data_IF_786966508976
#
_entry.id   IF_786966508976
#
_cell.length_a   1.000
_cell.length_b   1.000
_cell.length_c   1.000
_cell.angle_alpha   90.00
_cell.angle_beta   90.00
_cell.angle_gamma   90.00
#
_symmetry.space_group_name_H-M   'P 1'
#
loop_
_entity.id
_entity.type
_entity.pdbx_description
1 polymer ?
#
# COMPACT_ATOMS: atom_id res chain seq x y z
N UNK A 1 15.42 4.26 -71.61
CA UNK A 1 16.91 3.74 -70.36
C UNK A 1 15.86 2.49 -69.52
N UNK A 2 16.23 1.00 -69.16
CA UNK A 2 16.38 0.47 -68.32
C UNK A 2 14.84 -0.10 -67.26
N UNK A 3 14.63 -1.29 -66.66
CA UNK A 3 15.19 -2.74 -66.83
C UNK A 3 14.68 -3.67 -66.34
N UNK A 4 14.02 -5.03 -66.55
CA UNK A 4 13.15 -5.96 -65.83
C UNK A 4 13.87 -6.51 -64.68
N UNK A 5 12.55 -6.91 -63.80
CA UNK A 5 12.95 -7.70 -62.92
C UNK A 5 11.21 -8.75 -63.08
N UNK A 6 11.49 -10.00 -63.02
CA UNK A 6 10.88 -11.05 -63.50
C UNK A 6 10.09 -11.57 -62.48
N UNK A 7 8.62 -12.44 -62.44
CA UNK A 7 7.54 -13.01 -61.59
C UNK A 7 8.58 -14.07 -60.93
N UNK A 8 8.19 -13.82 -59.45
CA UNK A 8 8.36 -15.08 -58.44
C UNK A 8 7.30 -15.77 -58.70
N UNK A 9 7.33 -17.28 -59.28
CA UNK A 9 6.98 -18.42 -59.28
C UNK A 9 6.45 -18.81 -58.10
N UNK A 10 5.05 -19.51 -57.70
CA UNK A 10 4.29 -20.30 -56.74
C UNK A 10 4.98 -20.99 -56.48
N UNK A 11 5.85 -21.38 -57.25
CA UNK A 11 6.94 -22.79 -56.64
C UNK A 11 7.95 -22.68 -55.65
N UNK A 12 8.29 -21.68 -55.67
CA UNK A 12 8.93 -21.57 -54.33
C UNK A 12 8.33 -21.27 -52.91
N UNK A 13 7.19 -21.10 -53.01
CA UNK A 13 6.60 -20.83 -51.48
C UNK A 13 5.87 -22.56 -50.96
N UNK A 14 5.77 -22.99 -52.74
CA UNK A 14 5.72 -24.54 -51.88
C UNK A 14 6.98 -25.39 -51.43
N UNK A 15 8.35 -25.30 -51.75
CA UNK A 15 9.81 -25.75 -51.45
C UNK A 15 9.95 -25.36 -49.95
N UNK A 16 9.61 -23.68 -49.78
CA UNK A 16 9.44 -23.21 -48.44
C UNK A 16 8.47 -23.84 -47.45
N UNK A 17 7.39 -24.33 -47.80
CA UNK A 17 6.66 -25.15 -46.91
C UNK A 17 6.92 -26.23 -46.49
N UNK A 18 7.45 -26.95 -47.72
CA UNK A 18 8.08 -28.32 -47.68
C UNK A 18 9.16 -28.48 -46.22
N UNK A 19 10.17 -27.42 -46.83
CA UNK A 19 11.52 -27.74 -45.61
C UNK A 19 11.15 -26.54 -44.17
N UNK A 20 9.95 -26.03 -44.18
CA UNK A 20 9.38 -25.93 -42.80
C UNK A 20 9.15 -26.88 -41.77
N UNK A 21 7.64 -27.81 -42.87
CA UNK A 21 7.31 -29.10 -41.84
C UNK A 21 8.08 -30.34 -41.75
N UNK A 22 9.27 -30.27 -42.61
CA UNK A 22 10.32 -31.48 -42.32
C UNK A 22 11.15 -31.15 -41.18
N UNK A 23 11.42 -29.92 -40.84
CA UNK A 23 13.02 -29.28 -39.56
C UNK A 23 11.70 -29.53 -38.17
N UNK A 24 10.33 -29.46 -38.31
CA UNK A 24 9.51 -29.90 -37.22
C UNK A 24 9.19 -31.12 -36.72
N UNK A 25 9.17 -32.37 -37.89
CA UNK A 25 8.83 -33.60 -37.69
C UNK A 25 10.56 -34.24 -37.56
N UNK A 26 11.75 -33.63 -38.12
CA UNK A 26 12.58 -34.15 -37.31
C UNK A 26 13.24 -33.52 -35.59
N UNK A 27 12.25 -32.28 -35.38
CA UNK A 27 12.59 -32.27 -34.13
C UNK A 27 11.72 -32.78 -32.85
N UNK A 28 10.65 -33.52 -33.58
CA UNK A 28 9.36 -34.14 -32.81
C UNK A 28 10.57 -35.62 -32.33
N UNK A 29 10.56 -35.86 -33.55
CA UNK A 29 11.35 -36.80 -33.24
C UNK A 29 12.66 -37.68 -32.47
N UNK A 30 13.08 -36.36 -32.11
CA UNK A 30 14.76 -36.51 -31.56
C UNK A 30 14.04 -35.63 -30.04
N UNK A 31 12.90 -35.65 -29.42
CA UNK A 31 12.70 -35.47 -28.31
C UNK A 31 12.06 -36.72 -28.02
N UNK A 32 11.77 -38.21 -28.13
CA UNK A 32 11.45 -39.37 -27.58
C UNK A 32 12.46 -40.18 -27.29
N UNK A 33 13.77 -39.73 -27.03
CA UNK A 33 14.87 -40.84 -26.69
C UNK A 33 15.74 -39.78 -25.44
N UNK A 34 14.81 -40.07 -23.97
CA UNK A 34 16.05 -40.16 -23.15
C UNK A 34 15.49 -40.14 -21.77
N UNK A 35 15.72 -41.21 -21.22
CA UNK A 35 15.00 -41.75 -19.86
C UNK A 35 15.96 -41.16 -18.52
N UNK A 36 16.00 -41.28 -17.60
CA UNK A 36 16.68 -40.16 -16.48
C UNK A 36 18.08 -40.64 -15.98
N UNK A 37 18.48 -39.85 -15.79
CA UNK A 37 20.38 -39.47 -14.88
C UNK A 37 20.03 -38.71 -13.71
N UNK A 38 20.04 -39.18 -12.45
CA UNK A 38 20.14 -38.63 -11.34
C UNK A 38 21.68 -38.02 -11.38
N UNK A 39 21.93 -36.62 -11.00
CA UNK A 39 23.32 -36.07 -10.22
C UNK A 39 23.18 -35.43 -9.19
N UNK A 40 23.15 -35.90 -8.15
CA UNK A 40 24.00 -34.88 -7.04
C UNK A 40 23.70 -33.75 -6.81
N UNK A 41 23.56 -33.14 -5.61
CA UNK A 41 23.23 -31.87 -4.94
C UNK A 41 24.88 -31.27 -4.43
N UNK A 42 25.71 -30.20 -5.51
CA UNK A 42 26.54 -29.78 -5.18
C UNK A 42 25.80 -28.22 -4.46
N UNK A 43 26.30 -28.20 -3.18
CA UNK A 43 26.03 -26.52 -2.11
C UNK A 43 27.37 -26.02 -3.05
N UNK A 44 26.97 -24.91 -3.81
CA UNK A 44 27.92 -23.54 -3.55
C UNK A 44 27.38 -22.79 -3.18
N UNK A 45 27.80 -22.32 -2.27
CA UNK A 45 27.69 -20.69 -1.27
C UNK A 45 28.19 -19.92 -2.31
N UNK A 46 28.08 -19.06 -2.94
CA UNK A 46 28.55 -17.51 -3.44
C UNK A 46 27.97 -16.46 -2.58
N UNK A 47 29.23 -16.33 -2.15
CA UNK A 47 29.31 -15.12 -0.93
C UNK A 47 29.38 -14.01 -2.06
N UNK A 48 28.16 -13.53 -2.02
CA UNK A 48 28.12 -12.09 -2.84
C UNK A 48 28.88 -11.36 -1.68
N UNK A 49 29.85 -10.57 -2.20
CA UNK A 49 30.65 -9.58 -1.59
C UNK A 49 29.92 -8.08 -2.09
N UNK A 50 29.06 -7.27 -1.06
CA UNK A 50 28.50 -6.11 -1.56
C UNK A 50 29.96 -4.81 -1.99
N UNK A 51 29.78 -4.98 -2.99
CA UNK A 51 30.82 -3.52 -3.83
C UNK A 51 30.51 -2.49 -3.09
N UNK A 52 31.83 -2.04 -2.79
CA UNK A 52 31.22 -0.60 -2.23
C UNK A 52 31.54 0.19 -2.91
N UNK A 53 30.65 1.11 -2.63
CA UNK A 53 30.95 2.89 -3.71
C UNK A 53 31.68 3.74 -3.16
N UNK A 54 32.51 4.21 -4.32
CA UNK A 54 33.62 5.26 -3.22
C UNK A 54 32.46 6.44 -2.45
N UNK A 55 33.04 7.35 -1.48
CA UNK A 55 32.76 8.05 -0.74
C UNK A 55 33.22 9.05 -2.20
N UNK A 56 32.36 10.03 -2.24
CA UNK A 56 32.66 11.02 -2.95
C UNK A 56 32.59 12.19 -1.54
N UNK A 57 33.83 12.88 -1.58
CA UNK A 57 34.05 14.07 -0.09
C UNK A 57 33.34 15.07 -0.31
N UNK A 58 32.49 15.70 0.28
CA UNK A 58 31.90 17.33 0.34
C UNK A 58 32.56 18.08 0.16
N UNK A 59 32.24 19.50 -0.56
CA UNK A 59 32.88 20.62 0.05
C UNK A 59 31.84 21.53 1.24
N UNK A 60 32.37 21.82 2.08
CA UNK A 60 31.81 22.50 3.15
C UNK A 60 31.35 24.39 2.41
N UNK A 61 29.87 24.08 2.28
CA UNK A 61 29.83 26.12 2.58
C UNK A 61 28.36 26.00 2.83
N UNK A 62 27.95 26.58 3.93
CA UNK A 62 26.67 26.41 4.85
C UNK A 62 25.78 27.97 4.07
N UNK A 63 24.95 27.33 2.96
CA UNK A 63 24.37 28.55 2.84
C UNK A 63 22.75 28.33 3.43
N UNK A 64 22.26 29.28 4.14
CA UNK A 64 20.72 29.86 4.72
C UNK A 64 20.08 29.30 3.91
N UNK A 65 19.69 28.22 4.29
CA UNK A 65 18.50 27.07 4.19
C UNK A 65 17.06 27.85 3.13
N UNK A 66 16.80 28.23 2.03
CA UNK A 66 15.88 29.07 1.56
C UNK A 66 14.36 27.71 1.82
N UNK A 67 13.65 28.26 1.87
CA UNK A 67 12.57 27.58 2.45
C UNK A 67 11.66 26.90 0.84
N UNK A 68 11.68 25.77 1.01
CA UNK A 68 10.79 24.87 -0.84
C UNK A 68 9.66 25.47 -0.70
N UNK A 69 9.93 26.85 -1.31
CA UNK A 69 8.40 27.52 -1.79
C UNK A 69 7.67 26.34 -2.03
N UNK A 70 5.97 26.16 -2.05
CA UNK A 70 5.20 25.12 -3.32
C UNK A 70 5.19 25.86 -4.39
N UNK A 71 4.71 25.23 -5.75
CA UNK A 71 4.42 25.68 -6.89
C UNK A 71 3.13 26.94 -6.91
N UNK A 72 2.89 26.87 -5.78
CA UNK A 72 2.30 28.60 -5.50
C UNK A 72 2.57 29.59 -4.30
N UNK A 73 3.71 29.91 -4.27
CA UNK A 73 4.49 30.52 -3.20
C UNK A 73 3.50 30.63 -1.92
N UNK A 74 3.10 29.65 -1.39
CA UNK A 74 2.35 29.06 -0.31
C UNK A 74 3.14 27.83 0.45
N UNK A 75 3.21 28.63 2.00
CA UNK A 75 4.20 27.07 2.68
C UNK A 75 3.66 25.77 2.40
N UNK A 76 4.54 25.17 2.13
CA UNK A 76 4.07 23.32 2.06
C UNK A 76 3.54 22.67 3.30
N UNK A 77 2.54 22.55 2.64
CA UNK A 77 1.41 21.52 3.80
C UNK A 77 2.19 19.99 3.54
N UNK A 78 2.60 18.73 4.28
CA UNK A 78 3.21 17.66 4.36
C UNK A 78 1.74 16.55 4.72
N UNK A 79 0.86 16.05 3.69
CA UNK A 79 -0.35 15.25 4.06
C UNK A 79 0.48 13.33 4.48
N UNK A 80 0.50 13.49 5.86
CA UNK A 80 0.75 11.76 6.04
C UNK A 80 -0.31 11.23 6.69
N UNK A 81 -1.70 11.82 6.27
CA UNK A 81 -3.08 11.00 7.02
C UNK A 81 -3.11 9.84 6.08
N UNK A 82 -2.93 10.26 4.88
CA UNK A 82 -3.67 9.02 3.84
C UNK A 82 -2.47 8.25 3.44
N UNK A 83 -3.17 6.93 3.93
CA UNK A 83 -2.33 5.58 3.09
C UNK A 83 -2.15 5.71 1.47
N UNK A 84 -1.75 7.20 0.74
CA UNK A 84 -2.40 7.09 -0.55
C UNK A 84 -0.36 6.46 -1.22
N UNK A 85 -0.47 4.79 -1.94
CA UNK A 85 0.56 4.46 -2.12
C UNK A 85 1.75 5.22 -3.37
N UNK A 86 1.59 6.14 -3.49
CA UNK A 86 1.85 6.70 -4.71
C UNK A 86 3.71 6.82 -5.03
N UNK A 87 4.41 6.15 -4.19
CA UNK A 87 5.51 5.75 -3.88
C UNK A 87 5.97 4.96 -5.39
N UNK A 88 5.35 3.98 -5.51
CA UNK A 88 5.31 2.94 -7.35
C UNK A 88 5.51 3.66 -8.22
N UNK A 89 4.22 5.21 -8.10
CA UNK A 89 4.57 6.03 -10.05
C UNK A 89 6.24 5.37 -10.52
N UNK A 90 7.59 5.60 -9.70
CA UNK A 90 8.58 5.32 -10.58
C UNK A 90 8.88 4.37 -11.22
N UNK A 91 8.21 3.55 -10.45
CA UNK A 91 8.71 2.27 -10.91
C UNK A 91 8.08 1.54 -12.51
N UNK A 92 6.26 2.43 -12.32
CA UNK A 92 5.54 2.21 -13.24
C UNK A 92 6.04 3.15 -14.49
N UNK A 93 6.25 3.71 -13.89
CA UNK A 93 7.22 4.93 -15.85
C UNK A 93 8.09 4.18 -16.13
N UNK A 94 9.04 3.72 -15.53
CA UNK A 94 10.23 2.57 -16.02
C UNK A 94 9.80 1.84 -16.77
N UNK A 95 8.49 0.93 -16.34
CA UNK A 95 8.19 -0.25 -16.70
C UNK A 95 7.46 -0.01 -18.22
N UNK A 96 7.38 0.92 -18.59
CA UNK A 96 6.92 1.89 -19.47
C UNK A 96 5.46 1.29 -20.19
N UNK A 97 5.79 0.84 -21.58
CA UNK A 97 5.32 0.00 -22.60
C UNK A 97 4.54 -1.30 -22.06
N UNK A 98 5.03 -2.08 -21.54
CA UNK A 98 5.21 -3.65 -20.67
C UNK A 98 3.39 -3.22 -19.65
N UNK A 99 3.60 -2.13 -19.24
CA UNK A 99 2.41 -1.84 -18.54
C UNK A 99 0.89 -1.40 -19.20
N UNK A 100 1.12 -1.23 -20.53
CA UNK A 100 0.25 -0.14 -21.43
C UNK A 100 -1.02 -1.18 -21.79
N UNK A 101 -2.06 -0.93 -21.25
CA UNK A 101 -3.22 -1.44 -22.40
C UNK A 101 -4.45 -0.79 -22.92
N UNK A 102 -4.68 -1.43 -24.28
CA UNK A 102 -5.66 -0.63 -24.93
C UNK A 102 -6.78 -1.87 -25.20
N UNK A 103 -8.10 -0.99 -24.80
CA UNK A 103 -9.21 -1.51 -24.65
C UNK A 103 -9.76 -0.83 -26.07
N UNK A 104 -10.67 -1.60 -27.07
CA UNK A 104 -11.21 -1.27 -27.29
C UNK A 104 -12.36 -0.85 -27.45
N UNK A 105 -13.39 -0.29 -28.63
CA UNK A 105 -14.81 0.34 -27.48
C UNK A 105 -15.54 -0.76 -27.26
N UNK A 106 -15.62 -2.21 -28.31
CA UNK A 106 -16.31 -2.69 -28.33
C UNK A 106 -16.49 -3.45 -26.92
N UNK A 107 -15.18 -3.77 -26.09
CA UNK A 107 -14.92 -4.70 -25.68
C UNK A 107 -15.47 -4.66 -24.27
N UNK A 108 -15.84 -5.53 -23.49
CA UNK A 108 -16.69 -5.48 -22.12
C UNK A 108 -18.26 -5.06 -22.36
N UNK A 109 -19.18 -4.69 -23.21
CA UNK A 109 -19.84 -4.10 -23.31
C UNK A 109 -20.92 -4.80 -22.20
N UNK A 110 -20.81 -6.33 -22.10
CA UNK A 110 -21.78 -6.91 -21.35
C UNK A 110 -21.62 -6.88 -19.54
N UNK A 111 -22.31 -7.10 -18.81
CA UNK A 111 -22.66 -6.92 -17.80
C UNK A 111 -21.31 -8.69 -17.39
N UNK A 112 -21.87 -9.42 -18.09
CA UNK A 112 -21.54 -10.41 -17.60
C UNK A 112 -19.50 -10.99 -18.16
N UNK A 113 -18.98 -11.46 -17.31
CA UNK A 113 -18.16 -11.99 -17.66
C UNK A 113 -17.29 -13.40 -17.68
N UNK A 114 -18.16 -13.96 -17.17
CA UNK A 114 -18.30 -15.80 -16.80
C UNK A 114 -19.53 -16.39 -16.23
N UNK A 115 -20.58 -17.00 -16.73
CA UNK A 115 -21.78 -17.24 -16.64
C UNK A 115 -21.72 -18.53 -15.64
N UNK A 116 -20.62 -19.55 -15.56
CA UNK A 116 -19.69 -20.51 -14.78
C UNK A 116 -19.39 -20.40 -13.83
N UNK A 117 -18.96 -19.05 -13.75
CA UNK A 117 -18.56 -19.14 -12.41
C UNK A 117 -19.38 -18.09 -11.30
N UNK A 118 -19.19 -18.92 -10.04
CA UNK A 118 -19.81 -18.13 -8.71
C UNK A 118 -20.01 -17.15 -9.08
N UNK A 119 -18.65 -16.22 -9.29
CA UNK A 119 -18.44 -14.37 -8.86
C UNK A 119 -18.35 -13.88 -10.71
N UNK A 120 -19.77 -14.30 -11.12
CA UNK A 120 -19.97 -14.24 -12.70
C UNK A 120 -19.82 -12.67 -13.33
N UNK A 121 -19.02 -11.81 -12.79
CA UNK A 121 -18.86 -10.40 -12.97
C UNK A 121 -16.76 -10.78 -12.62
N UNK A 122 -16.06 -11.57 -12.15
CA UNK A 122 -15.29 -11.86 -12.23
C UNK A 122 -14.60 -11.97 -13.78
N UNK A 123 -13.49 -11.17 -14.49
CA UNK A 123 -12.87 -11.76 -15.09
C UNK A 123 -11.82 -12.41 -15.34
N UNK A 124 -11.82 -13.55 -16.23
CA UNK A 124 -11.04 -14.51 -16.47
C UNK A 124 -9.41 -14.50 -16.21
N UNK A 125 -8.63 -13.29 -17.08
CA UNK A 125 -7.23 -13.24 -17.15
C UNK A 125 -7.18 -12.57 -15.42
N UNK A 126 -8.10 -11.82 -15.21
CA UNK A 126 -7.96 -11.28 -13.72
C UNK A 126 -7.92 -12.68 -12.69
N UNK A 127 -8.59 -13.02 -12.82
CA UNK A 127 -8.56 -14.22 -11.37
C UNK A 127 -7.21 -15.03 -11.83
N UNK A 128 -7.14 -15.45 -13.21
CA UNK A 128 -5.39 -16.61 -13.07
C UNK A 128 -4.61 -15.72 -12.73
N UNK A 129 -4.19 -13.99 -13.08
CA UNK A 129 -3.56 -13.62 -12.55
C UNK A 129 -3.49 -13.44 -10.79
N UNK A 130 -4.05 -13.37 -10.21
CA UNK A 130 -4.39 -13.47 -8.37
C UNK A 130 -3.76 -14.90 -8.47
N UNK A 131 -4.33 -15.68 -9.23
CA UNK A 131 -3.76 -17.61 -8.68
C UNK A 131 -2.20 -17.20 -8.94
N UNK A 132 -1.48 -16.72 -10.04
CA UNK A 132 -0.30 -16.57 -10.07
C UNK A 132 0.62 -15.95 -9.70
N UNK A 133 0.09 -14.60 -9.44
CA UNK A 133 0.65 -13.59 -8.41
C UNK A 133 0.79 -14.44 -6.89
N UNK A 134 0.15 -15.01 -6.08
CA UNK A 134 0.01 -15.66 -5.22
C UNK A 134 0.85 -17.08 -4.78
N UNK A 135 0.90 -17.58 -5.86
CA UNK A 135 2.20 -18.92 -6.40
C UNK A 135 3.27 -18.30 -6.09
N UNK A 136 3.67 -17.17 -6.94
CA UNK A 136 4.86 -16.78 -7.26
C UNK A 136 5.16 -16.08 -6.26
N UNK A 137 4.69 -15.56 -5.23
CA UNK A 137 4.93 -14.95 -3.53
C UNK A 137 4.67 -15.70 -3.12
N UNK A 138 4.00 -16.91 -2.42
CA UNK A 138 3.79 -17.71 -1.75
C UNK A 138 2.94 -17.43 -0.35
N UNK A 139 2.63 -16.12 -0.51
CA UNK A 139 1.96 -15.86 0.46
C UNK A 139 0.29 -15.66 0.71
N UNK A 140 -0.11 -16.76 0.01
CA UNK A 140 -1.65 -17.45 -0.01
C UNK A 140 -1.98 -19.00 -0.48
N UNK A 141 -2.30 -19.74 0.09
CA UNK A 141 -3.05 -20.23 -0.92
C UNK A 141 -4.67 -20.42 -1.59
N UNK A 142 -4.66 -20.57 -2.38
CA UNK A 142 -5.95 -20.22 -4.02
C UNK A 142 -6.21 -21.81 -3.85
N UNK A 143 -5.35 -22.41 -3.81
CA UNK A 143 -6.19 -23.68 -4.03
C UNK A 143 -7.76 -24.40 -3.48
N UNK A 144 -8.88 -24.75 -3.94
CA UNK A 144 -9.87 -25.36 -3.30
C UNK A 144 -10.82 -24.05 -2.72
N UNK A 145 -10.63 -22.55 -3.40
CA UNK A 145 -10.95 -21.41 -2.76
C UNK A 145 -11.69 -20.76 -3.98
N UNK A 146 -13.01 -20.01 -3.49
CA UNK A 146 -13.28 -19.33 -4.44
C UNK A 146 -13.03 -17.40 -4.46
N UNK A 147 -12.79 -16.62 -5.56
CA UNK A 147 -12.55 -15.87 -5.36
C UNK A 147 -13.43 -14.77 -5.49
N UNK A 148 -13.70 -13.81 -5.16
CA UNK A 148 -14.87 -12.71 -5.14
C UNK A 148 -13.98 -11.27 -5.70
N UNK A 149 -14.23 -10.69 -6.81
CA UNK A 149 -13.51 -9.69 -6.81
C UNK A 149 -14.72 -8.15 -6.18
N UNK A 150 -14.08 -7.06 -5.87
CA UNK A 150 -14.56 -6.39 -5.45
C UNK A 150 -14.06 -5.01 -5.70
N UNK A 151 -15.17 -3.68 -5.25
CA UNK A 151 -14.22 -2.41 -5.72
C UNK A 151 -13.62 -1.95 -4.30
N UNK A 152 -12.48 -2.53 -4.42
CA UNK A 152 -11.39 -2.35 -3.45
C UNK A 152 -11.78 -3.66 -2.14
N UNK A 153 -10.66 -3.92 -1.54
CA UNK A 153 -11.11 -4.35 -0.31
C UNK A 153 -11.95 -3.82 0.69
N UNK A 154 -12.03 -2.02 0.69
CA UNK A 154 -13.53 -2.01 1.53
C UNK A 154 -14.93 -2.41 0.75
N UNK A 155 -15.01 -2.58 -0.20
CA UNK A 155 -16.61 -3.58 -0.74
C UNK A 155 -16.12 -4.80 -0.13
N UNK A 156 -15.39 -5.68 -0.22
CA UNK A 156 -15.38 -6.96 -0.37
C UNK A 156 -15.39 -6.98 1.79
N UNK A 157 -15.01 -6.25 2.59
CA UNK A 157 -15.38 -6.01 3.70
C UNK A 157 -16.85 -5.47 4.12
N UNK A 158 -17.45 -4.65 3.28
CA UNK A 158 -18.84 -4.36 3.44
C UNK A 158 -19.90 -6.37 2.76
N UNK A 159 -19.14 -6.83 2.13
CA UNK A 159 -19.56 -7.72 1.56
C UNK A 159 -19.48 -8.96 2.21
N UNK A 160 -18.26 -9.18 2.98
CA UNK A 160 -18.19 -10.22 4.37
C UNK A 160 -18.64 -9.79 5.62
N UNK A 161 -18.97 -8.65 6.12
CA UNK A 161 -20.24 -8.66 6.64
C UNK A 161 -21.54 -9.22 6.47
N UNK A 162 -22.00 -8.78 5.26
CA UNK A 162 -23.25 -9.16 4.98
C UNK A 162 -23.54 -10.31 5.08
N UNK A 163 -22.35 -11.50 4.05
CA UNK A 163 -22.35 -13.01 4.16
C UNK A 163 -22.26 -13.15 5.24
N UNK A 164 -21.28 -13.01 6.51
CA UNK A 164 -21.21 -13.62 7.85
C UNK A 164 -22.44 -13.33 8.85
N UNK A 165 -23.13 -12.37 8.49
CA UNK A 165 -24.44 -11.99 9.72
C UNK A 165 -25.39 -12.80 9.31
N UNK A 166 -25.64 -13.40 10.46
CA UNK A 166 -27.53 -14.09 10.11
C UNK A 166 -28.06 -13.57 10.18
N UNK A 167 -29.21 -13.95 8.76
CA UNK A 167 -30.15 -12.91 8.37
C UNK A 167 -31.57 -12.78 9.32
N UNK A 168 -32.07 -13.70 10.07
CA UNK A 168 -33.05 -14.00 10.76
C UNK A 168 -32.57 -13.95 12.44
N UNK A 169 -31.53 -13.20 12.55
CA UNK A 169 -31.29 -12.94 14.22
C UNK A 169 -32.05 -11.75 14.64
N UNK A 170 -32.33 -12.06 15.88
CA UNK A 170 -33.27 -10.73 16.31
C UNK A 170 -32.10 -9.54 17.29
N UNK A 171 -30.89 -9.58 16.87
CA UNK A 171 -29.87 -8.70 17.29
C UNK A 171 -28.88 -9.01 16.22
N UNK A 172 -27.98 -7.64 16.17
CA UNK A 172 -27.07 -7.23 15.64
C UNK A 172 -25.36 -8.27 15.88
N UNK A 173 -24.70 -9.03 15.02
CA UNK A 173 -23.94 -9.57 15.19
C UNK A 173 -22.93 -8.75 15.40
N UNK A 174 -21.89 -8.80 16.33
CA UNK A 174 -21.15 -8.48 17.26
C UNK A 174 -20.28 -8.35 16.28
N UNK A 175 -19.28 -7.09 15.85
CA UNK A 175 -17.78 -6.92 14.89
C UNK A 175 -16.72 -6.60 15.39
N UNK A 176 -15.93 -7.04 15.94
CA UNK A 176 -14.76 -6.51 16.73
C UNK A 176 -13.11 -6.81 15.89
N UNK A 177 -12.24 -5.87 16.51
CA UNK A 177 -11.06 -5.85 15.74
C UNK A 177 -9.95 -5.52 17.13
N UNK A 178 -8.71 -6.43 16.95
CA UNK A 178 -7.80 -5.67 18.22
C UNK A 178 -7.48 -4.68 18.31
N UNK A 179 -7.38 -4.00 19.45
CA UNK A 179 -6.79 -2.23 19.34
C UNK A 179 -5.41 -2.62 19.03
N UNK A 180 -4.51 -1.71 18.65
CA UNK A 180 -5.39 -0.52 17.85
C UNK A 180 -5.40 -1.19 16.69
N UNK A 181 -6.79 -0.75 15.83
CA UNK A 181 -6.85 -1.74 14.66
C UNK A 181 -7.79 -0.50 13.77
N UNK A 182 -7.73 -0.77 12.12
CA UNK A 182 -7.94 -0.14 11.05
C UNK A 182 -8.86 1.12 11.12
N UNK A 183 -8.30 2.11 11.80
CA UNK A 183 -9.13 3.06 12.02
C UNK A 183 -10.65 3.25 11.20
N UNK A 184 -11.12 3.02 9.89
CA UNK A 184 -12.21 2.47 9.33
C UNK A 184 -13.12 1.83 9.70
N UNK A 185 -13.04 0.74 10.10
CA UNK A 185 -13.72 -0.18 10.46
C UNK A 185 -14.84 0.15 11.25
N UNK A 186 -14.71 0.88 12.61
CA UNK A 186 -16.18 1.22 13.15
C UNK A 186 -16.91 1.84 12.44
N UNK A 187 -16.64 3.13 11.60
CA UNK A 187 -17.09 3.36 11.22
C UNK A 187 -17.70 2.63 9.59
N UNK A 188 -17.03 1.96 8.63
CA UNK A 188 -17.16 1.28 8.14
C UNK A 188 -18.59 0.62 8.19
N UNK A 189 -18.53 -0.23 9.58
CA UNK A 189 -19.34 -0.93 10.06
C UNK A 189 -20.42 -0.80 10.48
N UNK A 190 -20.65 0.45 10.87
CA UNK A 190 -21.99 1.55 11.19
C UNK A 190 -22.62 1.80 10.72
N UNK A 191 -21.90 3.10 9.45
CA UNK A 191 -22.56 3.94 8.96
C UNK A 191 -23.66 4.12 7.53
N UNK A 192 -23.78 2.66 7.10
CA UNK A 192 -24.71 2.49 6.71
C UNK A 192 -26.30 1.84 7.98
N UNK A 193 -26.18 1.86 9.17
CA UNK A 193 -26.74 1.62 9.92
C UNK A 193 -27.69 0.31 9.92
N UNK A 194 -26.79 -0.88 9.20
CA UNK A 194 -26.83 -2.01 8.99
C UNK A 194 -27.73 -2.83 10.57
N UNK A 195 -29.28 -3.33 10.26
CA UNK A 195 -29.76 -4.19 11.34
C UNK A 195 -28.78 -5.52 11.39
N UNK A 196 -27.94 -5.71 10.56
CA UNK A 196 -27.10 -6.89 10.13
C UNK A 196 -26.12 -6.94 11.31
N UNK A 197 -25.86 -6.24 11.42
CA UNK A 197 -24.16 -6.18 12.79
C UNK A 197 -23.74 -4.83 13.03
N UNK A 198 -22.98 -4.27 13.88
CA UNK A 198 -22.40 -3.51 14.84
C UNK A 198 -21.10 -3.75 15.33
N UNK A 199 -20.86 -2.04 15.21
CA UNK A 199 -19.34 -2.61 15.73
C UNK A 199 -19.70 -2.62 17.61
N UNK A 200 -18.32 -3.36 17.99
CA UNK A 200 -18.87 -3.97 19.46
C UNK A 200 -16.98 -3.55 19.69
N UNK A 201 -16.46 -3.36 19.41
CA UNK A 201 -15.18 -2.55 19.66
C UNK A 201 -13.94 -3.58 19.92
N UNK A 202 -12.85 -3.20 20.94
CA UNK A 202 -11.83 -3.66 20.93
C UNK A 202 -11.61 -5.68 21.52
N UNK A 203 -11.19 -6.33 20.18
CA UNK A 203 -11.40 -7.55 20.37
C UNK A 203 -10.17 -8.49 21.64
N UNK A 204 -9.68 -7.42 22.25
CA UNK A 204 -9.07 -7.87 23.71
C UNK A 204 -9.60 -7.83 24.69
N UNK A 205 -10.74 -7.04 24.82
CA UNK A 205 -11.87 -6.66 25.98
C UNK A 205 -13.21 -7.45 26.05
N UNK A 206 -13.63 -8.24 24.59
CA UNK A 206 -14.40 -8.42 24.24
C UNK A 206 -15.06 -10.04 24.87
N UNK A 207 -16.07 -9.43 25.15
CA UNK A 207 -16.03 -10.77 26.53
C UNK A 207 -17.67 -11.16 26.73
N UNK A 208 -18.53 -10.91 25.53
CA UNK A 208 -19.90 -11.27 25.83
C UNK A 208 -19.45 -12.48 25.28
N UNK A 209 -20.73 -13.71 25.47
CA UNK A 209 -21.59 -14.91 25.08
C UNK A 209 -22.16 -14.83 24.11
N UNK A 210 -21.67 -14.58 22.80
CA UNK A 210 -22.01 -13.87 21.77
C UNK A 210 -21.74 -14.50 20.10
N UNK A 211 -21.97 -14.96 19.17
CA UNK A 211 -21.60 -14.89 18.11
C UNK A 211 -20.68 -13.23 17.74
N UNK A 212 -20.05 -13.67 17.17
CA UNK A 212 -19.14 -12.21 16.45
C UNK A 212 -18.59 -12.65 14.86
N UNK A 213 -17.76 -11.72 14.44
CA UNK A 213 -17.07 -11.50 13.69
C UNK A 213 -16.06 -10.95 14.17
N UNK A 214 -14.60 -11.08 13.67
CA UNK A 214 -13.36 -10.58 14.19
C UNK A 214 -12.52 -10.37 13.03
N UNK A 215 -12.32 -9.29 13.09
CA UNK A 215 -11.34 -8.70 12.29
C UNK A 215 -9.71 -8.20 12.45
N UNK A 216 -9.13 -9.43 12.07
CA UNK A 216 -7.76 -9.55 11.94
C UNK A 216 -6.94 -9.06 10.44
N UNK A 217 -6.50 -7.70 10.85
CA UNK A 217 -5.44 -7.19 10.09
C UNK A 217 -4.04 -7.65 10.04
N UNK A 218 -3.43 -8.33 8.93
CA UNK A 218 -2.21 -8.88 9.34
C UNK A 218 -1.11 -8.94 8.30
N UNK A 219 -0.03 -7.86 8.38
CA UNK A 219 0.58 -7.15 8.78
C UNK A 219 -0.51 -5.95 9.27
N UNK A 220 -0.71 -5.59 10.58
CA UNK A 220 -1.29 -4.60 11.41
C UNK A 220 -1.67 -3.24 10.47
N UNK A 221 -2.59 -2.58 10.52
CA UNK A 221 -3.15 -1.13 10.82
C UNK A 221 -3.54 -0.70 11.71
N UNK A 222 -2.59 0.18 12.73
CA UNK A 222 -1.43 1.25 12.06
C UNK A 222 -0.28 0.61 13.01
N UNK A 223 0.32 -0.32 13.36
CA UNK A 223 1.24 -0.37 14.12
C UNK A 223 2.17 -1.72 13.26
N UNK A 224 1.92 -2.26 11.83
CA UNK A 224 2.68 -3.56 11.35
C UNK A 224 2.85 -4.54 11.59
N UNK A 225 2.44 -5.19 12.94
CA UNK A 225 2.53 -6.32 13.39
C UNK A 225 2.25 -7.16 12.74
N UNK A 226 2.51 -8.48 12.99
CA UNK A 226 2.21 -9.64 12.66
C UNK A 226 0.36 -9.93 13.52
N UNK A 227 -0.54 -10.13 13.41
CA UNK A 227 -1.33 -10.64 13.73
C UNK A 227 -2.23 -11.92 13.90
N UNK A 228 -2.95 -12.54 15.03
CA UNK A 228 -4.19 -13.55 14.85
C UNK A 228 -5.30 -12.75 15.73
N UNK A 229 -6.37 -14.05 15.54
CA UNK A 229 -7.42 -13.72 16.64
C UNK A 229 -6.96 -13.04 17.92
N UNK A 230 -7.58 -12.63 18.35
CA UNK A 230 -7.31 -12.08 20.48
C UNK A 230 -8.68 -13.00 20.80
N UNK A 231 -9.61 -13.11 20.27
CA UNK A 231 -10.54 -13.26 21.26
C UNK A 231 -10.46 -15.05 21.48
N UNK A 232 -10.24 -15.42 22.97
CA UNK A 232 -9.82 -16.69 23.75
C UNK A 232 -11.22 -17.84 23.80
N UNK A 233 -12.00 -17.32 23.01
CA UNK A 233 -13.39 -18.30 22.74
C UNK A 233 -13.72 -19.04 21.20
N UNK A 234 -14.57 -20.18 21.44
CA UNK A 234 -15.13 -20.50 20.47
C UNK A 234 -16.30 -20.09 19.75
N UNK A 235 -16.45 -20.33 18.63
CA UNK A 235 -17.55 -20.17 17.92
C UNK A 235 -17.32 -18.46 17.19
N UNK A 236 -16.18 -17.98 17.27
CA UNK A 236 -15.86 -16.65 16.01
C UNK A 236 -15.57 -16.62 14.80
N UNK A 237 -16.18 -15.60 14.13
CA UNK A 237 -16.19 -15.55 12.84
C UNK A 237 -15.04 -14.97 11.89
N UNK A 238 -13.79 -14.92 11.71
CA UNK A 238 -12.33 -14.80 11.24
C UNK A 238 -12.63 -14.03 10.09
N UNK A 239 -12.55 -12.93 9.60
CA UNK A 239 -12.25 -12.14 8.62
C UNK A 239 -10.81 -11.50 8.52
N UNK A 240 -10.16 -12.05 7.84
CA UNK A 240 -8.41 -12.07 8.07
C UNK A 240 -8.20 -10.82 6.53
N UNK A 241 -7.79 -9.35 6.87
CA UNK A 241 -7.57 -8.54 6.00
C UNK A 241 -6.01 -8.16 5.85
N UNK A 242 -5.30 -8.55 5.04
CA UNK A 242 -3.93 -9.27 4.00
C UNK A 242 -3.71 -8.12 3.18
N UNK A 243 -4.32 -6.93 2.97
CA UNK A 243 -3.59 -5.51 2.57
C UNK A 243 -2.07 -5.42 2.50
N UNK A 244 -1.58 -5.73 3.87
CA UNK A 244 0.10 -5.68 3.66
C UNK A 244 0.41 -6.77 3.60
N UNK A 245 0.16 -8.22 3.79
CA UNK A 245 1.36 -9.02 3.43
C UNK A 245 1.78 -9.90 1.89
N UNK A 246 2.98 -9.08 2.22
CA UNK A 246 3.57 -8.66 0.74
C UNK A 246 4.91 -8.44 1.01
N UNK A 247 5.96 -9.04 0.21
CA UNK A 247 7.68 -8.74 0.49
C UNK A 247 7.82 -7.83 0.87
N UNK A 248 7.19 -6.51 0.01
CA UNK A 248 7.84 -5.47 0.60
C UNK A 248 7.53 -4.90 1.94
N UNK A 249 6.75 -5.19 2.03
CA UNK A 249 6.29 -4.47 4.31
C UNK A 249 6.61 -5.92 5.23
N UNK A 250 6.45 -6.92 4.80
CA UNK A 250 6.91 -7.98 5.59
C UNK A 250 7.46 -9.74 5.35
N UNK A 251 8.50 -9.87 6.15
CA UNK A 251 8.66 -11.24 5.29
C UNK A 251 7.27 -12.53 5.14
N UNK A 252 7.74 -13.07 4.36
CA UNK A 252 6.27 -14.31 3.89
C UNK A 252 7.25 -15.37 4.73
N UNK A 253 6.58 -15.81 5.75
CA UNK A 253 6.97 -17.12 6.71
C UNK A 253 6.12 -18.39 6.28
N UNK A 254 5.10 -17.95 5.76
CA UNK A 254 4.35 -19.26 5.76
C UNK A 254 3.30 -18.90 4.50
N UNK A 255 2.66 -19.63 3.30
CA UNK A 255 1.29 -19.02 2.97
C UNK A 255 0.06 -18.90 3.80
N UNK A 256 -0.62 -18.00 3.37
CA UNK A 256 -1.81 -17.98 4.77
C UNK A 256 -2.94 -18.91 4.30
N UNK A 257 -3.51 -19.58 5.17
CA UNK A 257 -4.50 -20.35 5.20
C UNK A 257 -5.96 -20.20 5.56
N UNK A 258 -6.91 -19.19 5.97
CA UNK A 258 -7.74 -18.62 6.42
C UNK A 258 -8.98 -18.67 5.54
N UNK A 259 -9.77 -18.84 6.38
CA UNK A 259 -11.45 -19.20 6.01
C UNK A 259 -11.85 -18.02 4.68
N UNK A 260 -11.92 -16.58 5.25
CA UNK A 260 -12.21 -15.84 4.01
C UNK A 260 -10.66 -14.73 4.42
N UNK A 261 -10.37 -13.98 3.03
CA UNK A 261 -9.17 -13.09 3.02
C UNK A 261 -9.00 -12.34 2.08
N UNK A 262 -8.95 -11.35 2.72
CA UNK A 262 -9.04 -9.93 1.96
C UNK A 262 -7.95 -9.30 1.33
N UNK A 263 -7.28 -9.14 0.24
CA UNK A 263 -6.56 -8.58 -0.81
C UNK A 263 -7.13 -7.10 -1.17
N UNK A 264 -5.93 -6.12 -1.55
CA UNK A 264 -6.47 -4.99 -2.58
C UNK A 264 -4.57 -4.87 -3.50
N UNK A 265 -5.51 -4.53 -4.76
CA UNK A 265 -4.00 -4.38 -5.90
C UNK A 265 -3.28 -2.85 -5.37
N UNK A 266 -4.48 -2.04 -4.17
CA UNK A 266 -3.96 -0.41 -3.71
C UNK A 266 -2.73 -0.51 -3.24
N UNK A 267 -2.33 -1.64 -2.41
CA UNK A 267 -1.17 -1.61 -1.50
C UNK A 267 -0.20 -2.68 -1.89
N UNK A 268 -0.54 -3.39 -3.18
CA UNK A 268 0.61 -4.11 -3.56
C UNK A 268 1.50 -2.97 -4.39
N UNK A 269 1.00 -2.64 -5.61
CA UNK A 269 1.68 -1.93 -7.03
C UNK A 269 1.10 -0.34 -7.09
N UNK A 270 0.60 0.07 -5.87
CA UNK A 270 0.02 1.28 -5.69
C UNK A 270 -0.62 2.18 -6.29
N UNK A 271 -1.81 1.11 -7.30
CA UNK A 271 -2.79 1.76 -8.04
C UNK A 271 -4.34 2.20 -7.05
N UNK A 272 -4.18 2.97 -6.32
CA UNK A 272 -5.02 2.66 -5.76
C UNK A 272 -6.20 3.80 -6.43
N UNK A 273 -5.97 4.11 -7.14
CA UNK A 273 -7.07 4.84 -8.26
C UNK A 273 -8.15 3.66 -8.74
N UNK A 274 -7.52 2.53 -9.22
CA UNK A 274 -8.07 1.51 -9.87
C UNK A 274 -9.40 0.64 -9.35
N UNK A 275 -9.50 0.91 -7.55
CA UNK A 275 -10.34 0.54 -7.08
C UNK A 275 -11.04 -0.95 -7.13
N UNK A 276 -9.81 -1.88 -6.93
CA UNK A 276 -9.92 -3.20 -6.66
C UNK A 276 -9.10 -4.08 -6.01
N UNK A 277 -9.86 -5.41 -5.14
CA UNK A 277 -9.52 -5.99 -4.17
C UNK A 277 -9.90 -7.58 -4.85
N UNK A 278 -9.68 -8.22 -3.78
CA UNK A 278 -10.28 -10.17 -4.24
C UNK A 278 -10.47 -10.53 -2.75
N UNK A 279 -11.53 -11.29 -2.62
CA UNK A 279 -11.67 -12.45 -1.49
C UNK A 279 -11.14 -13.89 -1.71
N UNK A 280 -10.56 -14.29 -0.84
CA UNK A 280 -10.65 -15.50 -1.28
C UNK A 280 -11.38 -16.54 0.18
N UNK A 281 -12.17 -17.64 -0.67
CA UNK A 281 -13.04 -17.71 0.56
C UNK A 281 -13.19 -19.39 0.42
N UNK A 282 -13.02 -20.10 1.48
CA UNK A 282 -13.40 -21.19 1.65
C UNK A 282 -14.74 -21.77 1.29
N UNK A 283 -15.50 -21.34 1.96
CA UNK A 283 -17.21 -21.57 2.04
C UNK A 283 -17.78 -21.11 1.08
N UNK A 284 -18.06 -21.98 -0.22
CA UNK A 284 -19.19 -21.73 -1.26
C UNK A 284 -20.04 -20.74 -0.93
N UNK A 285 -20.82 -20.81 0.33
CA UNK A 285 -21.98 -20.20 0.63
C UNK A 285 -22.00 -18.53 1.20
N UNK A 286 -20.82 -18.70 1.59
CA UNK A 286 -20.44 -17.34 2.25
C UNK A 286 -19.67 -16.29 0.88
N UNK A 287 -19.17 -17.33 0.28
CA UNK A 287 -18.64 -16.70 -1.66
C UNK A 287 -20.16 -16.54 -2.23
N UNK A 288 -21.10 -16.86 -2.33
CA UNK A 288 -22.27 -16.61 -3.12
C UNK A 288 -22.85 -15.21 -2.24
N UNK A 289 -23.14 -15.56 -0.96
CA UNK A 289 -23.47 -14.30 -0.62
C UNK A 289 -22.45 -12.77 -0.23
N UNK A 290 -21.50 -13.40 -0.31
CA UNK A 290 -20.32 -11.86 -0.72
C UNK A 290 -20.84 -11.49 -2.36
N UNK A 291 -20.68 -12.84 -3.47
CA UNK A 291 -21.51 -12.33 -4.50
C UNK A 291 -22.47 -11.32 -4.80
N UNK A 292 -23.75 -11.96 -4.13
CA UNK A 292 -25.02 -11.62 -3.85
C UNK A 292 -24.96 -9.82 -3.70
N UNK A 293 -24.05 -9.73 -2.79
CA UNK A 293 -23.83 -8.13 -1.72
C UNK A 293 -23.60 -7.81 -3.04
N UNK A 294 -22.53 -7.58 -3.46
CA UNK A 294 -21.78 -7.27 -4.61
C UNK A 294 -23.03 -6.81 -6.01
N UNK A 295 -23.71 -7.70 -6.23
CA UNK A 295 -24.47 -7.53 -7.14
C UNK A 295 -25.73 -6.69 -6.87
N UNK A 296 -25.82 -6.65 -5.71
CA UNK A 296 -27.37 -5.56 -5.24
C UNK A 296 -26.62 -4.13 -5.26
N UNK A 297 -24.84 -4.42 -4.95
CA UNK A 297 -24.59 -3.21 -4.94
C UNK A 297 -24.10 -2.36 -5.91
N UNK A 298 -23.90 -2.68 -6.61
CA UNK A 298 -22.91 -2.32 -7.94
C UNK A 298 -23.12 -3.23 -9.42
N UNK A 299 -24.00 -4.26 -9.33
CA UNK A 299 -23.68 -4.68 -10.44
C UNK A 299 -22.44 -5.45 -11.15
N UNK A 300 -21.90 -5.96 -9.98
CA UNK A 300 -20.86 -5.95 -10.07
C UNK A 300 -19.55 -5.14 -9.83
N UNK A 301 -18.46 -5.39 -10.68
CA UNK A 301 -16.77 -4.41 -10.76
C UNK A 301 -16.23 -4.25 -12.09
N UNK A 302 -16.15 -3.00 -12.11
CA UNK A 302 -15.71 -2.84 -13.96
C UNK A 302 -14.76 -3.37 -14.41
N UNK A 303 -15.38 -3.88 -15.61
CA UNK A 303 -13.97 -4.48 -16.53
C UNK A 303 -13.13 -3.98 -16.78
N UNK A 304 -12.96 -2.88 -17.06
CA UNK A 304 -11.84 -1.93 -17.48
C UNK A 304 -10.63 -1.73 -16.24
N UNK A 305 -11.32 -1.88 -14.91
CA UNK A 305 -10.25 -2.15 -13.45
C UNK A 305 -9.77 -3.56 -13.38
N UNK A 306 -10.30 -4.37 -14.23
CA UNK A 306 -9.77 -5.81 -14.02
C UNK A 306 -9.25 -6.48 -15.00
N UNK A 307 -9.57 -5.57 -16.08
CA UNK A 307 -8.35 -5.91 -17.18
C UNK A 307 -7.14 -5.56 -16.98
N UNK A 308 -7.10 -3.97 -16.44
CA UNK A 308 -6.15 -3.05 -16.20
C UNK A 308 -5.35 -3.47 -15.07
N UNK A 309 -6.02 -4.24 -14.12
CA UNK A 309 -5.15 -5.26 -12.75
C UNK A 309 -4.63 -6.43 -13.35
N UNK A 310 -5.37 -7.42 -14.32
CA UNK A 310 -5.11 -8.50 -14.85
C UNK A 310 -3.17 -7.97 -15.37
N UNK A 311 -3.20 -7.06 -15.58
CA UNK A 311 -1.76 -6.47 -16.84
C UNK A 311 -0.69 -6.23 -16.08
N UNK A 312 -1.61 -5.83 -14.89
CA UNK A 312 -0.74 -4.91 -13.55
C UNK A 312 -0.10 -6.26 -13.39
N UNK A 313 -0.47 -7.13 -12.19
CA UNK A 313 -0.47 -8.23 -11.93
C UNK A 313 0.84 -9.26 -12.46
N UNK A 314 0.56 -9.37 -14.16
CA UNK A 314 1.03 -9.62 -14.78
C UNK A 314 2.42 -9.61 -14.75
N UNK A 315 2.66 -7.97 -15.51
CA UNK A 315 3.72 -7.84 -14.90
C UNK A 315 4.79 -7.69 -13.95
N UNK A 316 4.17 -7.57 -12.94
CA UNK A 316 4.76 -8.17 -11.27
C UNK A 316 5.00 -9.35 -11.77
N UNK A 317 4.51 -10.68 -11.72
CA UNK A 317 4.58 -11.61 -11.52
C UNK A 317 6.13 -12.31 -12.67
N UNK A 318 5.34 -11.88 -14.18
CA UNK A 318 6.61 -11.88 -15.20
C UNK A 318 8.51 -11.18 -14.37
N UNK A 319 8.30 -10.14 -13.49
CA UNK A 319 9.39 -9.52 -13.06
C UNK A 319 9.90 -9.98 -12.13
N UNK A 320 9.40 -11.23 -11.21
CA UNK A 320 9.54 -12.07 -10.80
C UNK A 320 10.28 -13.61 -11.22
N UNK A 321 9.62 -13.84 -12.26
CA UNK A 321 10.03 -14.99 -12.82
C UNK A 321 11.37 -14.83 -13.48
N UNK A 322 11.44 -13.42 -13.97
CA UNK A 322 12.65 -13.74 -14.91
C UNK A 322 13.87 -12.43 -14.50
N UNK A 323 13.40 -12.63 -13.31
CA UNK A 323 14.73 -12.12 -12.24
C UNK A 323 16.13 -12.83 -12.39
N UNK A 324 16.94 -12.25 -13.10
CA UNK A 324 18.15 -13.42 -13.31
C UNK A 324 19.11 -12.75 -14.93
N UNK A 325 18.07 -12.19 -15.80
CA UNK A 325 18.74 -11.48 -17.03
C UNK A 325 19.22 -10.40 -16.54
N UNK A 326 20.20 -10.07 -17.72
CA UNK A 326 21.33 -8.32 -17.62
C UNK A 326 20.17 -7.25 -18.00
N UNK A 327 19.06 -7.24 -18.97
CA UNK A 327 17.94 -6.91 -19.58
C UNK A 327 17.16 -6.52 -18.97
N UNK A 328 16.56 -6.64 -17.76
CA UNK A 328 15.38 -6.72 -17.46
C UNK A 328 15.43 -5.59 -16.31
N UNK A 329 14.64 -4.84 -16.20
CA UNK A 329 14.14 -3.85 -14.65
C UNK A 329 14.13 -4.60 -13.67
N UNK A 330 14.49 -4.24 -12.57
CA UNK A 330 14.48 -4.87 -10.70
C UNK A 330 12.94 -5.42 -11.40
N UNK A 331 13.19 -6.91 -10.39
CA UNK A 331 11.82 -7.05 -10.47
C UNK A 331 10.95 -6.04 -9.32
N UNK A 332 9.79 -6.16 -8.66
CA UNK A 332 8.74 -5.10 -8.79
C UNK A 332 8.89 -5.60 -6.86
N UNK A 333 9.08 -6.64 -6.34
CA UNK A 333 8.99 -6.64 -4.82
C UNK A 333 10.55 -6.27 -4.73
N UNK A 334 11.85 -6.41 -5.34
CA UNK A 334 13.05 -6.15 -5.02
C UNK A 334 13.01 -4.60 -4.93
N UNK A 335 12.53 -4.15 -5.78
CA UNK A 335 12.31 -2.59 -5.94
C UNK A 335 11.63 -2.06 -4.42
N UNK A 336 10.48 -2.48 -4.56
CA UNK A 336 9.68 -2.08 -3.48
C UNK A 336 10.03 -2.28 -2.44
N UNK A 337 11.02 -3.36 -2.06
CA UNK A 337 11.53 -3.69 -0.60
C UNK A 337 12.83 -2.93 -0.54
N UNK A 338 13.63 -2.50 -1.24
CA UNK A 338 14.90 -1.38 -1.09
C UNK A 338 14.33 -0.15 -1.11
N UNK A 339 12.94 -0.06 -1.62
CA UNK A 339 12.85 1.13 -1.08
C UNK A 339 11.75 1.96 0.30
N UNK A 340 11.17 0.78 0.39
CA UNK A 340 10.64 0.54 1.78
C UNK A 340 12.07 0.88 2.75
N UNK A 341 12.73 -0.46 2.93
CA UNK A 341 14.20 -0.03 3.71
C UNK A 341 15.31 0.85 3.79
N UNK A 342 14.82 2.08 3.22
CA UNK A 342 15.61 2.66 2.76
C UNK A 342 14.90 4.02 3.40
N UNK A 343 13.54 4.04 3.40
CA UNK A 343 12.42 4.71 3.64
C UNK A 343 12.65 4.72 5.52
N UNK A 344 12.33 3.72 5.93
CA UNK A 344 12.95 3.05 7.57
C UNK A 344 13.87 3.56 8.16
N UNK A 345 15.20 3.20 7.46
CA UNK A 345 16.41 3.44 7.85
C UNK A 345 15.96 5.12 7.86
N UNK A 346 15.94 6.10 6.79
CA UNK A 346 15.79 7.35 7.02
C UNK A 346 15.31 8.03 8.51
N UNK A 347 13.71 7.24 8.51
CA UNK A 347 12.66 7.50 9.69
C UNK A 347 13.32 6.99 10.93
N UNK A 348 14.50 6.15 11.29
CA UNK A 348 14.72 5.51 12.23
C UNK A 348 16.36 6.50 12.62
N UNK A 349 16.67 6.58 11.73
CA UNK A 349 17.53 7.69 11.75
C UNK A 349 17.11 8.96 12.52
N UNK A 350 16.26 9.97 12.14
CA UNK A 350 15.43 11.04 12.35
C UNK A 350 14.94 11.05 13.78
N UNK A 351 14.08 9.99 14.27
CA UNK A 351 13.77 9.34 15.14
C UNK A 351 14.56 9.42 16.36
N UNK A 352 15.64 8.93 16.22
CA UNK A 352 17.06 8.84 16.72
C UNK A 352 17.30 10.13 17.33
N UNK A 353 17.53 10.77 16.42
CA UNK A 353 18.03 12.30 16.64
C UNK A 353 17.45 13.04 17.30
N UNK A 354 15.67 13.12 16.81
CA UNK A 354 14.77 14.19 17.44
C UNK A 354 14.73 14.00 19.11
N UNK A 355 14.60 12.94 19.50
CA UNK A 355 14.30 12.37 21.00
C UNK A 355 13.13 12.26 21.27
N UNK A 356 11.88 12.56 20.68
CA UNK A 356 10.84 12.98 21.12
C UNK A 356 9.72 12.07 20.90
N UNK A 357 10.23 11.50 19.79
CA UNK A 357 9.00 10.16 19.56
C UNK A 357 10.10 8.61 19.32
N UNK A 358 9.46 7.42 19.66
CA UNK A 358 9.68 6.58 19.88
C UNK A 358 8.70 5.76 18.54
N UNK A 359 9.72 4.16 18.27
CA UNK A 359 8.97 3.65 16.92
C UNK A 359 8.92 2.28 17.50
N UNK A 360 7.93 1.47 16.46
CA UNK A 360 8.54 0.07 17.02
C UNK A 360 9.70 -0.68 16.92
N UNK A 361 9.66 -1.41 17.49
CA UNK A 361 10.90 -2.54 16.73
C UNK A 361 10.62 -3.57 16.25
N UNK A 362 11.04 -4.64 15.27
CA UNK A 362 10.43 -5.72 14.45
C UNK A 362 11.47 -6.55 14.70
N UNK A 363 11.37 -7.69 15.25
CA UNK A 363 12.22 -8.83 14.97
C UNK A 363 12.41 -9.31 13.31
N UNK A 364 13.87 -9.47 13.47
CA UNK A 364 13.65 -10.19 11.89
C UNK A 364 13.50 -11.60 12.09
N UNK A 365 12.74 -12.02 10.65
CA UNK A 365 12.41 -13.60 10.55
C UNK A 365 12.51 -13.72 9.13
N UNK A 366 12.96 -15.38 8.59
CA UNK A 366 12.67 -15.23 7.38
C UNK A 366 11.74 -15.43 6.41
N UNK A 367 12.31 -14.56 5.52
CA UNK A 367 10.96 -14.47 4.02
C UNK A 367 11.55 -15.73 3.01
N UNK A 368 10.63 -16.71 2.92
CA UNK A 368 10.63 -17.36 1.82
C UNK A 368 10.67 -17.07 0.55
N UNK A 369 9.91 -15.98 0.25
CA UNK A 369 10.06 -14.86 -0.53
C UNK A 369 11.72 -14.58 -1.99
N UNK A 370 12.30 -14.35 -0.56
CA UNK A 370 13.71 -13.77 -1.07
C UNK A 370 14.80 -14.47 -0.38
N UNK A 371 14.35 -15.59 -0.06
CA UNK A 371 15.30 -16.51 1.01
C UNK A 371 15.94 -16.14 1.73
N UNK A 372 16.02 -14.98 2.57
CA UNK A 372 16.76 -14.61 3.49
C UNK A 372 15.98 -13.85 4.55
N UNK A 373 16.86 -13.51 5.37
CA UNK A 373 16.32 -13.54 6.90
C UNK A 373 16.38 -11.15 6.91
N UNK A 374 15.19 -10.61 7.11
CA UNK A 374 14.72 -9.49 7.08
C UNK A 374 13.97 -9.53 8.12
N UNK A 375 13.66 -8.12 8.41
CA UNK A 375 12.47 -7.39 9.39
C UNK A 375 11.64 -6.48 8.82
N UNK A 376 10.54 -6.43 9.48
CA UNK A 376 9.59 -5.98 8.37
C UNK A 376 9.80 -4.43 8.68
N UNK A 377 9.34 -3.83 7.16
CA UNK A 377 8.70 -2.43 6.65
C UNK A 377 7.97 -1.90 6.42
N UNK A 378 6.83 -1.56 7.56
CA UNK A 378 5.15 -1.85 7.25
C UNK A 378 5.51 -0.61 6.31
N UNK A 379 4.09 -0.49 5.94
CA UNK A 379 3.51 0.41 5.02
C UNK A 379 2.96 1.88 5.60
N UNK A 380 3.23 1.64 7.26
CA UNK A 380 2.95 3.02 7.89
C UNK A 380 3.82 2.89 9.20
N UNK A 381 4.20 4.10 10.01
CA UNK A 381 5.19 3.99 11.16
C UNK A 381 3.96 4.47 12.15
N UNK A 382 4.10 3.65 13.51
CA UNK A 382 3.29 3.95 14.54
C UNK A 382 3.79 4.63 15.61
N UNK A 383 4.40 6.08 15.31
CA UNK A 383 4.82 6.90 16.26
C UNK A 383 4.04 6.91 17.53
N UNK A 384 4.91 7.03 18.90
CA UNK A 384 4.58 7.66 20.09
C UNK A 384 5.19 8.94 20.46
N UNK A 385 4.87 9.64 20.88
CA UNK A 385 5.55 10.95 21.60
C UNK A 385 6.06 10.23 22.87
N UNK A 386 6.79 10.64 23.48
CA UNK A 386 7.23 9.93 24.58
C UNK A 386 7.76 11.23 25.54
N UNK A 387 7.43 12.69 25.13
CA UNK A 387 7.38 14.03 25.98
C UNK A 387 6.42 13.74 26.71
N UNK A 388 6.53 14.56 28.08
CA UNK A 388 5.53 14.46 28.62
C UNK A 388 4.44 15.95 28.34
N UNK A 389 5.22 17.09 27.61
CA UNK A 389 4.45 18.19 27.01
C UNK A 389 3.61 18.12 25.80
N UNK A 390 3.49 16.82 25.43
CA UNK A 390 3.15 16.71 24.24
C UNK A 390 2.04 15.57 24.61
N UNK A 391 0.76 15.87 24.81
CA UNK A 391 -0.62 15.46 25.25
C UNK A 391 -1.08 14.84 23.89
N UNK A 392 -0.92 15.70 22.63
CA UNK A 392 -1.93 15.41 21.53
C UNK A 392 -0.84 15.95 20.26
N UNK A 393 -0.04 14.79 19.93
CA UNK A 393 1.33 14.21 18.60
C UNK A 393 0.38 14.86 17.84
N UNK A 394 -1.14 14.19 17.33
CA UNK A 394 -1.84 15.41 16.04
C UNK A 394 -1.66 16.53 15.75
N UNK A 395 -2.28 17.53 17.59
CA UNK A 395 -2.04 18.52 16.86
C UNK A 395 -0.70 19.04 17.02
N UNK A 396 0.12 18.31 17.87
CA UNK A 396 1.54 19.07 17.28
C UNK A 396 2.42 19.19 15.96
N UNK A 397 2.19 18.15 15.14
CA UNK A 397 2.31 17.82 14.25
C UNK A 397 1.78 18.75 13.36
N UNK A 398 0.30 18.73 13.16
CA UNK A 398 -0.29 19.72 12.54
C UNK A 398 0.17 21.15 13.02
N UNK A 399 0.20 21.40 13.85
CA UNK A 399 1.18 23.08 14.00
C UNK A 399 2.58 23.44 13.05
N UNK A 400 3.16 21.89 12.66
CA UNK A 400 4.26 22.29 11.70
C UNK A 400 3.57 21.87 10.65
N UNK A 401 2.37 21.77 9.99
CA UNK A 401 2.06 21.36 8.61
C UNK A 401 2.35 20.01 8.61
N UNK A 402 2.16 19.34 9.34
CA UNK A 402 2.55 17.82 9.34
C UNK A 402 1.08 17.55 9.18
N UNK A 403 0.26 16.23 8.26
CA UNK A 403 -0.98 16.33 8.83
C UNK A 403 -0.41 14.63 8.93
N UNK A 404 -1.05 14.10 10.20
CA UNK A 404 -0.71 12.87 10.81
C UNK A 404 -2.30 11.75 11.02
N UNK A 405 -2.46 10.75 10.88
CA UNK A 405 -3.39 10.85 12.03
C UNK A 405 -3.47 9.91 13.66
N UNK A 406 -4.29 10.67 14.02
CA UNK A 406 -3.75 10.73 15.34
C UNK A 406 -4.48 9.42 16.16
N UNK A 407 -3.53 8.90 17.19
CA UNK A 407 -3.77 7.62 17.50
C UNK A 407 -5.62 7.19 18.33
N UNK A 408 -6.07 8.24 18.64
CA UNK A 408 -7.77 7.72 18.86
C UNK A 408 -8.44 7.42 18.31
N UNK A 409 -8.24 7.63 16.80
CA UNK A 409 -8.73 6.94 15.76
C UNK A 409 -8.66 5.21 15.55
N UNK A 410 -7.79 4.83 16.08
CA UNK A 410 -7.07 3.49 16.21
C UNK A 410 -7.70 2.36 17.64
N UNK A 411 -8.35 3.43 18.24
CA UNK A 411 -8.63 2.26 19.02
C UNK A 411 -8.54 3.66 20.61
N UNK A 412 -9.45 2.98 21.88
CA UNK A 412 -9.04 3.88 23.18
C UNK A 412 -7.32 4.39 23.85
N UNK A 413 -7.28 5.62 23.93
CA UNK A 413 -6.16 6.03 24.64
C UNK A 413 -4.55 5.15 24.06
N UNK A 414 -4.59 6.24 22.77
CA UNK A 414 -3.13 5.54 22.37
C UNK A 414 -2.66 7.02 22.36
N UNK A 415 -1.48 7.41 22.82
CA UNK A 415 -0.28 8.38 22.93
C UNK A 415 0.48 8.01 21.68
N UNK A 416 -0.12 8.56 20.46
CA UNK A 416 0.76 8.14 19.32
C UNK A 416 -0.53 8.61 18.33
N UNK A 417 0.28 7.98 16.68
CA UNK A 417 -0.13 8.32 15.77
C UNK A 417 0.29 7.80 14.50
N UNK A 418 0.10 7.85 13.48
CA UNK A 418 0.14 6.74 11.80
C UNK A 418 0.51 7.59 11.01
N UNK A 419 1.92 7.44 10.50
CA UNK A 419 2.47 8.06 9.51
C UNK A 419 2.95 6.92 8.45
N UNK A 420 1.83 7.47 6.97
CA UNK A 420 1.86 6.98 5.67
C UNK A 420 3.28 6.82 4.99
N UNK A 421 4.21 5.77 5.27
CA UNK A 421 5.11 5.70 4.51
C UNK A 421 5.20 5.96 3.19
N UNK A 422 4.24 5.82 2.45
CA UNK A 422 4.13 5.94 0.48
C UNK A 422 3.90 7.48 -0.05
N UNK A 423 4.27 8.47 0.87
CA UNK A 423 4.56 10.00 0.56
C UNK A 423 6.16 10.38 0.23
N UNK A 424 6.43 11.49 -0.57
CA UNK A 424 7.60 11.46 -0.94
C UNK A 424 8.25 11.73 0.50
N UNK A 425 9.95 11.55 0.26
CA UNK A 425 10.65 11.69 1.73
C UNK A 425 10.76 12.70 2.54
N UNK A 426 10.34 14.29 2.05
CA UNK A 426 10.17 15.39 2.27
C UNK A 426 10.08 15.34 4.00
N UNK A 427 8.84 14.64 4.20
CA UNK A 427 8.32 14.22 5.93
C UNK A 427 9.67 14.13 6.87
N UNK A 428 10.66 13.40 5.97
CA UNK A 428 11.94 12.83 7.63
C UNK A 428 12.88 14.12 7.67
N UNK A 429 13.15 15.27 6.41
CA UNK A 429 13.64 16.00 6.85
C UNK A 429 13.27 17.04 7.21
N UNK A 430 11.88 16.92 7.77
CA UNK A 430 11.09 18.26 8.80
C UNK A 430 11.13 17.98 10.18
N UNK A 431 11.56 16.11 10.29
CA UNK A 431 11.74 15.90 11.93
C UNK A 431 12.99 16.53 12.40
N UNK A 432 13.95 17.30 11.67
CA UNK A 432 15.05 17.92 11.36
C UNK A 432 14.53 19.58 12.94
N UNK A 433 13.26 20.24 12.40
CA UNK A 433 12.85 21.53 12.44
C UNK A 433 12.10 22.15 14.32
N UNK A 434 11.84 20.60 14.82
CA UNK A 434 11.38 20.66 16.21
C UNK A 434 12.31 21.17 17.16
N UNK A 435 13.89 20.57 17.04
CA UNK A 435 15.27 20.74 17.66
C UNK A 435 15.56 21.99 18.33
N UNK A 436 14.96 23.44 17.88
CA UNK A 436 15.05 24.50 18.30
C UNK A 436 14.79 25.11 19.53
N UNK A 437 15.42 24.86 20.76
CA UNK A 437 14.38 25.56 21.72
C UNK A 437 14.03 27.35 21.08
N UNK A 438 12.92 27.96 21.23
CA UNK A 438 12.72 29.18 20.99
C UNK A 438 13.18 29.38 22.42
N UNK A 439 14.62 30.08 22.59
CA UNK A 439 14.78 31.14 23.98
C UNK A 439 13.57 31.85 23.70
N UNK A 440 12.82 32.17 24.33
CA UNK A 440 11.55 33.44 24.82
C UNK A 440 12.38 34.04 25.76
N UNK A 441 13.82 34.45 25.83
CA UNK A 441 14.44 35.68 26.65
C UNK A 441 13.71 36.78 26.04
N UNK A 442 13.41 37.94 26.41
CA UNK A 442 12.68 39.67 25.70
C UNK A 442 14.28 40.04 25.58
N UNK A 443 14.61 40.43 24.01
CA UNK A 443 15.87 41.23 24.22
C UNK A 443 16.34 42.44 25.24
N UNK A 444 16.99 42.35 25.54
CA UNK A 444 17.29 43.40 26.21
C UNK A 444 18.06 44.68 25.81
N UNK A 445 17.25 45.47 25.60
CA UNK A 445 17.27 47.04 24.84
C UNK A 445 18.59 47.71 25.54
N UNK A 446 19.99 47.17 24.79
CA UNK A 446 20.85 48.32 24.40
C UNK A 446 20.19 49.77 23.95
N UNK A 447 20.36 50.71 24.58
CA UNK A 447 20.20 51.93 23.88
C UNK A 447 21.59 52.86 23.47
N UNK A 448 21.35 52.91 21.64
CA UNK A 448 22.45 54.16 21.97
C UNK A 448 22.31 55.29 22.32
N UNK A 449 23.26 56.10 22.81
CA UNK A 449 23.92 56.91 23.44
C UNK A 449 23.65 57.98 22.30
N UNK A 450 22.49 59.09 21.85
CA UNK A 450 22.86 60.09 21.11
C UNK A 450 22.76 61.51 22.14
N UNK A 451 23.96 62.52 21.91
CA UNK A 451 24.39 63.57 22.01
C UNK A 451 23.77 64.79 22.06
N UNK A 452 22.59 65.62 22.92
CA UNK A 452 22.02 66.38 23.31
C UNK A 452 23.09 67.77 22.17
N UNK A 453 22.35 68.21 21.49
CA UNK A 453 22.16 69.64 21.71
C UNK A 453 20.93 70.44 20.91
N UNK A 454 20.35 71.84 21.50
CA UNK A 454 19.31 72.19 21.36
C UNK A 454 19.07 72.95 20.28
N UNK A 455 17.64 73.95 20.22
CA UNK A 455 17.23 75.07 19.73
C UNK A 455 16.44 75.14 18.84
N UNK A 456 15.01 75.91 17.96
CA UNK A 456 14.04 76.13 18.83
C UNK A 456 12.79 76.61 17.64
N UNK A 457 11.44 76.19 18.28
CA UNK A 457 10.84 77.66 17.80
C UNK A 457 10.00 76.88 16.50
N UNK A 458 8.56 76.79 16.59
CA UNK A 458 7.73 77.45 15.20
C UNK A 458 6.48 76.71 14.71
N UNK A 459 5.07 76.50 15.05
CA UNK A 459 3.99 76.91 14.02
C UNK A 459 3.08 76.02 13.69
N UNK A 460 2.15 75.69 14.74
CA UNK A 460 0.25 75.32 13.76
C UNK A 460 0.23 74.36 12.60
N UNK A 461 -1.03 74.13 13.17
CA UNK A 461 -2.33 73.52 11.70
C UNK A 461 -2.17 72.05 11.39
N UNK A 462 -2.87 71.29 11.55
CA UNK A 462 -4.65 71.24 11.82
C UNK A 462 -5.49 70.03 12.15
N UNK A 463 -6.68 69.58 13.11
CA UNK A 463 -7.35 68.60 13.26
C UNK A 463 -8.12 68.52 11.62
N UNK A 464 -8.31 67.46 11.60
CA UNK A 464 -9.55 66.36 11.11
C UNK A 464 -10.30 65.52 11.33
N UNK A 465 -10.77 64.87 12.48
CA UNK A 465 -11.64 63.76 12.83
C UNK A 465 -12.50 63.49 11.71
N UNK A 466 -12.99 62.00 11.88
CA UNK A 466 -14.23 61.65 11.50
C UNK A 466 -14.23 60.17 11.78
N UNK A 467 -14.90 59.64 13.17
CA UNK A 467 -15.79 58.52 13.10
C UNK A 467 -17.01 58.29 12.22
N UNK A 468 -17.23 56.82 12.21
CA UNK A 468 -18.78 56.55 12.10
C UNK A 468 -18.91 55.31 12.34
N UNK A 469 -19.17 54.86 13.56
CA UNK A 469 -19.86 53.81 13.75
C UNK A 469 -20.67 52.90 13.32
N UNK A 470 -20.57 51.57 13.59
CA UNK A 470 -21.58 50.45 13.71
C UNK A 470 -23.43 51.31 13.82
N UNK A 471 -24.10 50.15 13.19
CA UNK A 471 -25.88 50.42 13.98
C UNK A 471 -26.59 49.68 12.90
N UNK A 472 -26.49 48.07 13.09
CA UNK A 472 -28.39 47.55 12.91
C UNK A 472 -27.92 46.18 12.93
#
# INVERSE_FOLDING_TARGET
MGRVIKVISLKHFFVLSMALNVSLILRAINQDNRAPMAVQKGINAAQMTFLSFPLLSSPTAATPATQPLGQNGRERVINLDHGDPTMYEKYWKQVGDKATIVIPGWQSMSYFSDVKNLCWFLEPEFAKQIVRVHKVVGNALTEGRHIVVGTGSSQLFSAALYALAPQDASNPISVVSAAPYYSCYPLMTDSIKSGLHKWAGDAKVFNKDEPYIELVTSPNNPDGFVRHSMVNRTGGILVHDLAYYWPQYTPISSPADNDLTLFTVSKITGHAGMRIGWALVKDVEVAKRMTKFIELNTIGVSKDSQIRAAKVLEVVSDSCEQAGGSEHVESFFHFSHALMTERWRMLREAVKRGGIFSLPEFSSAHCNFFDNNLGSQPAFAWLKCDGDDVDDCESFLRRHKILTRGGKHFGPRFRAFRWAQFQPVIGAQLMYKPAMPLDMSPPKLYSPTVILMPLPSGTTCLQESRDVKSGS
#
